data_IF_517983716642
#
_entry.id   IF_517983716642
#
_cell.length_a   1.000
_cell.length_b   1.000
_cell.length_c   1.000
_cell.angle_alpha   90.00
_cell.angle_beta   90.00
_cell.angle_gamma   90.00
#
_symmetry.space_group_name_H-M   'P 1'
#
loop_
_entity.id
_entity.type
_entity.pdbx_description
1 polymer ?
#
# COMPACT_ATOMS: atom_id res chain seq x y z
N UNK A 1 14.22 -13.42 -14.61
CA UNK A 1 14.31 -14.28 -15.62
C UNK A 1 15.20 -13.60 -16.49
N UNK A 2 16.54 -14.17 -16.04
CA UNK A 2 17.88 -13.30 -16.67
C UNK A 2 18.38 -14.67 -17.88
N UNK A 3 17.88 -14.84 -18.59
CA UNK A 3 18.18 -15.24 -19.77
C UNK A 3 18.97 -15.29 -20.75
N UNK A 4 20.20 -15.46 -20.64
CA UNK A 4 21.27 -15.19 -21.23
C UNK A 4 21.18 -15.31 -22.81
N UNK A 5 21.60 -13.94 -22.90
CA UNK A 5 21.43 -13.64 -24.59
C UNK A 5 22.47 -14.40 -25.21
N UNK A 6 23.22 -14.86 -24.73
CA UNK A 6 24.25 -15.93 -25.41
C UNK A 6 23.62 -17.29 -25.63
N UNK A 7 22.46 -17.95 -24.90
CA UNK A 7 22.22 -18.97 -25.39
C UNK A 7 21.29 -18.62 -26.86
N UNK A 8 20.94 -17.94 -27.04
CA UNK A 8 19.69 -17.80 -28.16
C UNK A 8 20.52 -17.46 -29.31
N UNK A 9 21.42 -17.54 -29.94
CA UNK A 9 22.31 -17.17 -30.72
C UNK A 9 22.03 -16.20 -31.42
N UNK A 10 22.10 -15.20 -31.34
CA UNK A 10 21.11 -13.81 -31.35
C UNK A 10 22.42 -12.67 -31.54
N UNK A 11 23.08 -12.45 -33.30
CA UNK A 11 23.56 -11.04 -33.42
C UNK A 11 23.16 -10.30 -32.37
N UNK A 12 24.39 -9.63 -31.75
CA UNK A 12 24.54 -8.67 -30.46
C UNK A 12 25.80 -7.75 -31.32
N UNK A 13 25.54 -6.41 -32.17
CA UNK A 13 26.66 -5.91 -32.50
C UNK A 13 27.18 -4.72 -31.27
N UNK A 14 28.13 -4.62 -31.10
CA UNK A 14 29.16 -3.40 -29.94
C UNK A 14 28.82 -2.07 -30.84
N UNK A 15 28.32 -1.09 -30.29
CA UNK A 15 28.34 0.06 -30.67
C UNK A 15 28.98 0.96 -30.01
N UNK A 16 29.65 1.93 -30.09
CA UNK A 16 30.12 3.41 -29.29
C UNK A 16 29.08 4.62 -29.76
N UNK A 17 29.04 5.13 -28.93
CA UNK A 17 28.21 6.52 -28.91
C UNK A 17 29.61 7.25 -29.19
N UNK A 18 28.75 9.14 -29.50
CA UNK A 18 29.80 10.40 -29.56
C UNK A 18 30.73 10.58 -28.84
N UNK A 19 30.47 9.67 -27.17
CA UNK A 19 31.07 10.00 -26.55
C UNK A 19 32.22 8.83 -25.60
N UNK A 20 31.98 7.86 -26.85
CA UNK A 20 33.20 6.29 -26.35
C UNK A 20 32.09 5.56 -25.63
N UNK A 21 30.83 5.98 -25.10
CA UNK A 21 30.15 5.02 -24.48
C UNK A 21 30.14 3.50 -24.97
N UNK A 22 29.85 2.65 -24.55
CA UNK A 22 29.70 1.35 -25.06
C UNK A 22 28.19 0.60 -24.97
N UNK A 23 27.20 0.53 -26.01
CA UNK A 23 26.28 -0.60 -26.13
C UNK A 23 26.18 -1.29 -26.42
N UNK A 24 25.06 -2.29 -26.55
CA UNK A 24 25.00 -3.34 -26.80
C UNK A 24 23.84 -3.04 -28.10
N UNK A 25 23.96 -3.29 -29.20
CA UNK A 25 22.94 -2.98 -30.23
C UNK A 25 22.25 -4.16 -30.95
N UNK A 26 20.24 -4.64 -30.47
CA UNK A 26 20.13 -5.38 -31.51
C UNK A 26 18.97 -4.79 -31.72
N UNK A 27 18.56 -5.60 -32.98
CA UNK A 27 17.03 -5.20 -33.69
C UNK A 27 17.16 -3.20 -34.03
N UNK A 28 18.13 -2.68 -33.93
CA UNK A 28 18.31 -1.18 -34.05
C UNK A 28 17.93 -0.23 -33.33
N UNK A 29 17.75 -1.42 -31.89
CA UNK A 29 18.10 -0.76 -30.21
C UNK A 29 19.06 -0.86 -29.99
N UNK A 30 19.44 0.19 -29.08
CA UNK A 30 20.58 0.08 -28.00
C UNK A 30 20.29 0.07 -26.37
N UNK A 31 21.29 -0.75 -26.34
CA UNK A 31 21.20 -1.45 -25.10
C UNK A 31 22.20 -1.06 -23.70
N UNK A 32 22.06 -1.08 -22.74
CA UNK A 32 23.41 -0.39 -21.65
C UNK A 32 22.72 -1.23 -20.59
N UNK A 33 23.44 -1.92 -19.78
CA UNK A 33 23.26 -2.00 -18.26
C UNK A 33 21.54 -2.96 -18.07
N UNK A 34 21.19 -3.51 -19.14
CA UNK A 34 20.03 -4.11 -18.77
C UNK A 34 18.63 -3.11 -19.45
N UNK A 35 19.13 -2.05 -19.41
CA UNK A 35 17.99 -0.85 -19.89
C UNK A 35 18.52 -0.89 -21.60
N UNK A 36 16.86 -0.05 -22.27
CA UNK A 36 16.76 0.71 -23.74
C UNK A 36 17.10 2.07 -23.59
N UNK A 37 18.20 2.52 -24.38
CA UNK A 37 18.39 3.42 -24.56
C UNK A 37 17.89 4.05 -26.30
N UNK A 38 17.11 5.05 -26.44
CA UNK A 38 16.44 5.69 -27.64
C UNK A 38 16.31 6.64 -27.24
N UNK A 39 16.51 7.14 -28.51
CA UNK A 39 16.24 9.08 -29.28
C UNK A 39 14.55 8.28 -29.32
N UNK A 40 14.05 9.62 -28.55
CA UNK A 40 12.69 10.10 -28.64
C UNK A 40 12.76 11.72 -28.88
N UNK A 41 11.41 11.87 -29.41
CA UNK A 41 10.98 13.28 -29.55
C UNK A 41 10.47 13.59 -28.32
N UNK A 42 10.84 14.91 -27.95
CA UNK A 42 10.69 15.73 -26.59
C UNK A 42 8.68 15.86 -26.60
N UNK A 43 8.43 16.10 -27.73
CA UNK A 43 6.92 15.99 -27.97
C UNK A 43 6.25 14.56 -27.84
N UNK A 44 6.78 13.80 -27.48
CA UNK A 44 6.52 12.33 -27.99
C UNK A 44 6.86 11.71 -25.71
N UNK A 45 7.11 12.77 -25.55
CA UNK A 45 7.52 12.40 -23.83
C UNK A 45 6.70 13.98 -22.92
N UNK A 46 5.36 12.99 -21.69
CA UNK A 46 5.01 13.80 -21.14
C UNK A 46 6.45 14.14 -19.68
N UNK A 47 6.52 15.45 -19.67
CA UNK A 47 7.62 15.86 -18.67
C UNK A 47 6.96 16.31 -17.67
N UNK A 48 5.71 16.59 -17.47
CA UNK A 48 5.08 17.80 -16.29
C UNK A 48 4.00 16.85 -15.24
N UNK A 49 4.65 17.05 -13.96
CA UNK A 49 4.23 16.21 -12.79
C UNK A 49 4.47 15.00 -12.45
N UNK A 50 5.47 14.50 -13.31
CA UNK A 50 5.74 12.71 -12.86
C UNK A 50 6.21 12.71 -11.36
N UNK A 51 5.83 12.06 -10.76
CA UNK A 51 6.12 11.78 -9.37
C UNK A 51 7.06 9.92 -9.47
N UNK A 52 8.21 9.71 -9.74
CA UNK A 52 7.77 8.46 -9.93
C UNK A 52 7.44 7.63 -8.59
N UNK A 53 7.49 6.35 -8.90
CA UNK A 53 7.22 4.95 -7.50
C UNK A 53 8.47 4.69 -6.88
N UNK A 54 8.59 3.96 -5.70
CA UNK A 54 9.74 3.79 -5.28
C UNK A 54 10.32 2.62 -6.32
N UNK A 55 9.72 1.97 -6.63
CA UNK A 55 9.70 -0.06 -7.71
C UNK A 55 11.02 0.85 -8.47
N UNK A 56 9.77 2.20 -9.47
CA UNK A 56 10.75 2.86 -10.49
C UNK A 56 11.84 3.06 -10.01
N UNK A 57 12.48 4.02 -8.93
CA UNK A 57 13.62 4.82 -8.41
C UNK A 57 14.52 3.58 -8.39
N UNK A 58 14.01 2.36 -7.77
CA UNK A 58 14.79 1.13 -7.34
C UNK A 58 15.86 0.61 -8.44
N UNK A 59 14.44 0.59 -10.09
CA UNK A 59 14.99 0.25 -11.15
C UNK A 59 16.09 0.70 -11.65
N UNK A 60 15.61 2.15 -11.32
CA UNK A 60 17.04 3.07 -12.79
C UNK A 60 18.46 3.58 -11.97
N UNK A 61 18.35 2.59 -10.68
CA UNK A 61 19.67 2.52 -9.46
C UNK A 61 20.67 2.34 -10.19
N UNK A 62 21.64 3.12 -10.69
CA UNK A 62 22.91 2.97 -10.84
C UNK A 62 23.79 1.95 -9.99
N UNK A 63 24.14 0.52 -11.03
CA UNK A 63 25.24 -0.31 -10.41
C UNK A 63 26.63 0.46 -10.58
N UNK A 64 27.26 1.05 -9.35
CA UNK A 64 28.75 1.01 -9.83
C UNK A 64 29.54 2.54 -9.31
N UNK A 65 28.42 3.70 -8.70
CA UNK A 65 29.50 5.17 -8.45
C UNK A 65 29.65 5.21 -7.16
N UNK A 66 30.70 4.35 -6.18
CA UNK A 66 31.07 4.24 -5.20
C UNK A 66 30.51 3.32 -4.18
N UNK A 67 31.73 2.91 -3.57
CA UNK A 67 31.35 1.76 -2.85
C UNK A 67 31.31 2.45 -0.95
N UNK A 68 30.40 3.19 -1.18
CA UNK A 68 30.41 3.91 0.30
C UNK A 68 28.95 4.91 0.16
N UNK A 69 28.10 4.06 -1.05
CA UNK A 69 27.09 5.06 -1.19
C UNK A 69 25.46 4.17 -1.33
N UNK A 70 24.93 3.45 -0.28
CA UNK A 70 23.89 3.10 -0.09
C UNK A 70 22.85 3.95 0.29
N UNK A 71 23.24 4.68 0.67
CA UNK A 71 22.10 5.75 1.45
C UNK A 71 22.35 7.04 0.70
N UNK A 72 23.21 7.72 0.27
CA UNK A 72 23.49 8.68 -0.47
C UNK A 72 22.53 8.86 -1.79
N UNK A 73 22.88 7.93 -2.84
CA UNK A 73 21.92 8.04 -4.02
C UNK A 73 20.36 8.26 -3.92
N UNK A 74 19.69 7.53 -2.71
CA UNK A 74 17.85 7.70 -2.43
C UNK A 74 18.15 8.98 -2.13
N UNK A 75 19.27 9.87 -0.98
CA UNK A 75 18.84 11.04 -0.11
C UNK A 75 18.72 12.13 -1.29
N UNK A 76 19.74 11.57 -2.89
CA UNK A 76 19.49 13.12 -3.50
C UNK A 76 17.89 12.91 -4.66
N UNK A 77 18.17 11.99 -4.79
CA UNK A 77 16.31 11.50 -5.61
C UNK A 77 15.21 12.07 -4.39
N UNK A 78 15.26 11.78 -3.37
CA UNK A 78 14.37 12.45 -3.27
C UNK A 78 14.41 13.77 -2.27
N UNK A 79 15.76 14.74 -2.63
CA UNK A 79 15.93 16.10 -1.93
C UNK A 79 15.19 16.96 -3.39
N UNK A 80 14.97 16.14 -4.60
CA UNK A 80 14.68 16.78 -5.82
C UNK A 80 12.98 16.24 -5.94
N UNK A 81 12.26 15.87 -5.32
CA UNK A 81 11.04 15.64 -5.11
C UNK A 81 10.35 17.02 -4.50
N UNK A 82 9.35 17.41 -4.93
CA UNK A 82 8.61 18.29 -4.01
C UNK A 82 7.65 17.49 -2.52
N UNK A 83 8.43 17.92 -1.58
CA UNK A 83 7.77 17.57 -0.60
C UNK A 83 6.59 17.22 -0.37
N UNK A 84 6.11 15.99 0.56
CA UNK A 84 4.32 15.94 0.50
C UNK A 84 3.74 17.26 1.65
N UNK A 85 2.59 16.95 1.29
CA UNK A 85 1.62 18.01 1.70
C UNK A 85 1.25 18.01 3.09
N UNK A 86 2.08 18.55 4.02
CA UNK A 86 1.79 18.46 5.42
C UNK A 86 0.32 18.72 5.54
N UNK A 87 0.05 17.68 6.76
CA UNK A 87 -1.54 18.21 7.28
C UNK A 87 -1.38 18.38 8.54
N UNK A 88 -2.50 18.37 9.16
CA UNK A 88 -2.91 18.77 10.55
C UNK A 88 -2.77 17.99 11.46
N UNK A 89 -2.02 17.51 12.32
CA UNK A 89 -1.97 16.24 13.13
C UNK A 89 -1.25 14.98 12.71
N UNK A 90 -0.21 15.51 11.45
CA UNK A 90 1.07 15.08 10.61
C UNK A 90 2.35 14.91 11.91
N UNK A 91 2.83 13.74 12.69
CA UNK A 91 4.31 13.77 13.25
C UNK A 91 5.16 14.51 12.05
N UNK A 92 6.25 14.84 13.21
CA UNK A 92 7.17 15.82 11.98
C UNK A 92 8.56 15.69 12.82
N UNK A 93 9.35 15.51 12.21
CA UNK A 93 10.80 15.89 12.37
C UNK A 93 11.96 16.41 12.19
N UNK A 94 12.35 17.82 12.74
CA UNK A 94 13.26 18.65 11.96
C UNK A 94 14.64 18.26 11.88
N UNK A 95 14.81 18.37 10.42
CA UNK A 95 16.19 17.81 9.91
C UNK A 95 17.16 18.71 9.62
N UNK A 96 16.88 20.09 9.82
CA UNK A 96 18.33 20.75 9.79
C UNK A 96 17.88 22.09 10.28
N UNK A 97 19.02 22.71 10.56
CA UNK A 97 18.85 24.42 11.40
C UNK A 97 19.48 23.97 12.85
N UNK A 98 18.84 24.90 13.81
CA UNK A 98 19.53 24.58 15.39
C UNK A 98 18.59 23.44 16.15
N UNK A 99 16.96 23.84 15.88
CA UNK A 99 16.06 22.85 16.03
C UNK A 99 15.91 21.37 15.89
N UNK A 100 17.13 20.88 15.17
CA UNK A 100 17.57 19.48 14.67
C UNK A 100 17.18 18.30 15.50
N UNK A 101 16.41 17.70 14.70
CA UNK A 101 15.88 16.18 15.89
C UNK A 101 14.61 16.89 17.16
N UNK A 102 14.47 17.94 16.68
CA UNK A 102 13.02 18.28 17.41
C UNK A 102 12.05 17.58 17.05
N UNK A 103 10.88 16.74 17.50
CA UNK A 103 9.95 16.47 17.24
C UNK A 103 8.72 17.09 17.43
N UNK A 104 7.43 16.85 16.95
CA UNK A 104 6.13 17.37 17.34
C UNK A 104 5.08 17.27 16.07
N UNK A 105 3.53 17.61 16.38
CA UNK A 105 2.78 17.57 15.61
C UNK A 105 2.74 18.96 14.78
N UNK A 106 2.11 18.64 13.44
CA UNK A 106 1.81 20.38 12.94
C UNK A 106 0.09 20.58 13.25
N UNK A 107 0.38 21.95 13.99
CA UNK A 107 -0.65 22.52 14.03
C UNK A 107 -1.21 23.11 12.89
N UNK A 108 -0.56 23.74 12.23
CA UNK A 108 -1.26 24.57 11.11
C UNK A 108 -0.42 24.79 10.12
N UNK A 109 -0.43 24.97 8.94
CA UNK A 109 0.42 24.70 7.47
C UNK A 109 -0.09 26.47 6.64
N UNK A 110 0.85 27.09 7.11
CA UNK A 110 1.09 28.11 6.05
C UNK A 110 2.03 28.65 4.67
N UNK A 111 1.36 29.01 3.63
CA UNK A 111 1.99 28.67 2.41
C UNK A 111 3.10 27.62 2.60
N UNK A 112 4.54 28.12 2.54
CA UNK A 112 5.92 27.79 3.01
C UNK A 112 6.60 27.44 4.61
N UNK A 113 5.52 27.78 5.17
CA UNK A 113 5.91 27.53 6.76
C UNK A 113 4.70 26.78 7.70
N UNK A 114 5.33 25.90 8.46
CA UNK A 114 4.60 25.05 9.11
C UNK A 114 4.69 25.32 10.56
N UNK A 115 3.39 25.23 11.18
CA UNK A 115 3.87 25.79 12.95
C UNK A 115 3.35 24.18 13.28
N UNK A 116 4.60 23.71 14.17
CA UNK A 116 4.43 22.61 15.16
C UNK A 116 4.87 22.72 16.53
N UNK A 117 3.69 21.49 17.38
CA UNK A 117 3.51 21.73 18.33
C UNK A 117 4.58 20.64 18.79
N UNK A 118 5.50 21.32 19.41
CA UNK A 118 6.72 20.26 20.35
C UNK A 118 5.84 19.43 21.25
N UNK A 119 6.42 18.51 21.39
CA UNK A 119 6.71 17.97 23.37
C UNK A 119 6.51 19.20 24.26
N UNK A 120 7.61 19.78 24.51
CA UNK A 120 8.11 21.13 24.93
C UNK A 120 7.37 22.11 24.55
N UNK A 121 7.27 22.82 25.76
CA UNK A 121 6.32 24.01 25.43
C UNK A 121 6.95 25.56 24.82
N UNK A 122 5.98 25.87 23.94
CA UNK A 122 6.29 26.66 23.08
C UNK A 122 5.70 26.36 21.35
N UNK A 123 5.50 27.04 20.64
CA UNK A 123 5.23 26.69 19.01
C UNK A 123 6.35 27.51 18.02
N UNK A 124 7.40 26.60 17.71
CA UNK A 124 8.38 27.25 16.78
C UNK A 124 7.65 27.02 14.94
N UNK A 125 7.93 27.93 14.21
CA UNK A 125 7.50 28.11 13.18
C UNK A 125 8.52 27.72 12.43
N UNK A 126 8.97 26.45 11.70
CA UNK A 126 9.72 26.10 10.86
C UNK A 126 9.16 25.79 9.54
N UNK A 127 10.20 26.50 8.37
CA UNK A 127 10.06 26.44 6.90
C UNK A 127 9.70 24.31 6.57
N UNK A 128 8.58 24.39 5.45
CA UNK A 128 8.65 23.15 5.20
C UNK A 128 9.68 22.16 4.64
N UNK A 129 10.96 23.27 4.35
CA UNK A 129 12.19 22.43 3.76
C UNK A 129 13.24 22.03 4.89
N UNK A 130 12.89 21.98 5.90
CA UNK A 130 13.68 21.66 7.12
C UNK A 130 12.94 20.38 7.99
N UNK A 131 11.52 20.32 7.57
CA UNK A 131 10.88 18.97 7.88
C UNK A 131 10.50 17.85 7.11
N UNK A 132 10.30 16.79 7.90
CA UNK A 132 10.29 15.35 7.20
C UNK A 132 9.05 14.67 7.98
N UNK A 133 8.17 14.22 7.32
CA UNK A 133 7.50 12.95 8.21
C UNK A 133 7.82 12.57 9.34
N UNK A 134 7.62 11.76 10.09
CA UNK A 134 8.09 10.95 11.32
C UNK A 134 7.17 10.02 11.89
N UNK A 135 7.74 8.77 11.87
CA UNK A 135 7.13 7.47 11.98
C UNK A 135 7.94 6.14 12.58
N UNK A 136 7.40 5.68 13.45
CA UNK A 136 7.98 4.23 14.33
C UNK A 136 7.47 3.01 13.70
N UNK A 137 8.19 1.91 13.76
CA UNK A 137 7.67 0.56 13.76
C UNK A 137 6.17 0.45 15.00
N UNK A 138 5.33 -0.17 14.21
CA UNK A 138 4.17 -0.14 14.40
C UNK A 138 3.19 1.26 14.27
N UNK A 139 3.71 2.05 14.35
CA UNK A 139 2.01 3.27 14.03
C UNK A 139 1.43 2.35 12.62
N UNK A 140 0.38 2.99 12.78
CA UNK A 140 -0.75 2.12 11.67
C UNK A 140 -0.61 3.44 10.54
N UNK A 141 -0.87 3.24 9.52
CA UNK A 141 -0.62 4.10 8.23
C UNK A 141 -1.32 3.97 6.99
N UNK A 142 -1.79 5.26 6.54
CA UNK A 142 -2.38 4.97 5.03
C UNK A 142 -1.91 5.82 4.14
N UNK A 143 -1.32 5.10 2.70
CA UNK A 143 -1.18 5.78 1.72
C UNK A 143 -2.07 6.55 1.11
N UNK A 144 -1.93 7.58 1.09
CA UNK A 144 -2.67 9.04 0.73
C UNK A 144 -1.92 9.60 -0.81
N UNK A 145 -0.70 9.08 -1.18
CA UNK A 145 -0.55 9.43 -2.59
C UNK A 145 0.47 8.26 -3.01
N UNK A 146 0.46 8.49 -4.56
CA UNK A 146 1.24 7.12 -4.75
C UNK A 146 0.52 5.98 -5.23
N UNK A 147 2.11 4.96 -6.36
CA UNK A 147 1.15 3.56 -7.02
C UNK A 147 0.35 3.17 -5.78
N UNK A 148 0.24 3.26 -4.46
CA UNK A 148 -0.35 2.26 -3.56
C UNK A 148 -1.88 3.01 -2.74
N UNK A 149 -1.64 4.30 -3.30
CA UNK A 149 -3.11 4.64 -2.72
C UNK A 149 -4.10 4.32 -2.50
N UNK A 150 -4.65 4.53 -1.30
CA UNK A 150 -5.54 4.27 -0.39
C UNK A 150 -5.42 2.56 1.12
N UNK A 151 -4.22 2.68 0.25
CA UNK A 151 -3.92 1.00 1.01
C UNK A 151 -3.05 1.26 2.32
N UNK A 152 -3.72 0.54 3.30
CA UNK A 152 -3.40 0.84 4.84
C UNK A 152 -2.23 -0.21 5.36
N UNK A 153 -1.76 -0.03 6.41
CA UNK A 153 -0.65 -1.29 7.45
C UNK A 153 -0.35 -0.67 8.06
N UNK A 154 0.31 -1.27 9.00
CA UNK A 154 1.08 -1.43 10.19
C UNK A 154 3.05 -1.18 9.53
N UNK A 155 3.75 -0.08 9.84
CA UNK A 155 4.96 0.03 9.85
C UNK A 155 5.91 -0.86 10.55
N UNK A 156 6.39 -1.55 9.71
CA UNK A 156 7.51 -2.57 10.61
C UNK A 156 9.00 -2.18 10.68
N UNK A 157 9.26 -1.03 9.58
CA UNK A 157 10.75 -0.81 9.25
C UNK A 157 10.69 0.87 9.14
N UNK A 158 11.60 1.37 9.32
CA UNK A 158 11.59 3.18 8.79
C UNK A 158 13.04 2.76 8.29
N UNK A 159 13.33 3.01 7.10
CA UNK A 159 14.20 3.49 6.18
C UNK A 159 14.81 4.94 5.79
N UNK A 160 15.21 5.89 6.64
CA UNK A 160 15.21 7.20 6.25
C UNK A 160 14.01 7.92 5.77
N UNK A 161 13.38 7.80 4.34
CA UNK A 161 12.79 8.39 3.86
C UNK A 161 11.16 7.14 3.55
N UNK A 162 11.66 5.93 3.43
CA UNK A 162 11.12 4.93 3.19
C UNK A 162 10.10 4.27 4.57
N UNK A 163 9.06 4.12 4.50
CA UNK A 163 8.66 3.05 5.42
C UNK A 163 8.10 1.70 4.53
N UNK A 164 8.43 0.38 5.38
CA UNK A 164 8.12 -0.60 5.12
C UNK A 164 7.08 -0.91 5.65
N UNK A 165 5.61 -0.94 5.34
CA UNK A 165 4.65 -1.40 5.92
C UNK A 165 3.86 -2.86 5.70
N UNK A 166 3.18 -3.78 6.42
CA UNK A 166 2.29 -4.53 6.44
C UNK A 166 1.08 -4.09 6.06
N UNK A 167 0.96 -5.07 4.70
CA UNK A 167 -0.28 -4.18 4.41
C UNK A 167 -1.68 -4.96 5.27
N UNK A 168 -2.46 -4.26 5.83
CA UNK A 168 -4.14 -4.77 6.39
C UNK A 168 -4.28 -6.32 5.42
N UNK A 169 -4.60 -5.77 4.39
CA UNK A 169 -5.14 -6.43 3.22
C UNK A 169 -4.29 -7.69 2.73
N UNK A 170 -3.72 -7.89 2.16
CA UNK A 170 -2.53 -8.32 1.52
C UNK A 170 -2.36 -9.25 2.55
N UNK A 171 -1.68 -8.54 3.69
CA UNK A 171 -0.53 -9.55 4.58
C UNK A 171 0.74 -9.34 3.69
N UNK A 172 1.25 -8.81 3.26
CA UNK A 172 2.47 -8.24 2.15
C UNK A 172 2.96 -7.29 2.60
N UNK A 173 4.25 -7.01 2.28
CA UNK A 173 5.39 -6.25 2.91
C UNK A 173 4.93 -5.18 1.46
N UNK A 174 4.58 -3.46 1.49
CA UNK A 174 4.32 -2.79 0.84
C UNK A 174 5.44 -1.35 1.35
N UNK A 175 6.31 -1.13 0.10
CA UNK A 175 7.07 -0.14 0.37
C UNK A 175 6.85 1.27 -0.26
N UNK A 176 6.64 2.06 0.34
CA UNK A 176 6.28 3.23 0.15
C UNK A 176 7.10 4.73 0.98
N UNK A 177 6.86 5.91 -0.02
CA UNK A 177 7.51 6.85 0.87
C UNK A 177 7.00 7.38 1.73
N UNK A 178 7.81 8.22 2.94
CA UNK A 178 6.73 8.69 3.88
C UNK A 178 5.86 9.95 4.21
N UNK A 179 6.32 10.54 2.92
CA UNK A 179 5.55 11.36 2.07
C UNK A 179 4.30 11.44 1.86
N UNK A 180 4.01 10.14 1.15
CA UNK A 180 3.03 9.91 0.66
C UNK A 180 2.04 9.05 1.23
N UNK A 181 2.38 9.33 2.86
CA UNK A 181 1.79 8.42 4.14
C UNK A 181 0.82 9.45 5.21
N UNK A 182 0.18 9.15 5.69
CA UNK A 182 -0.46 10.13 6.85
C UNK A 182 -0.53 8.52 7.76
N UNK A 183 -0.24 9.12 9.45
CA UNK A 183 -0.72 8.26 10.45
C UNK A 183 -2.12 8.13 10.44
N UNK A 184 -2.81 6.69 10.67
CA UNK A 184 -4.10 6.51 11.01
C UNK A 184 -4.30 5.61 11.47
N UNK A 185 -5.49 5.52 12.32
CA UNK A 185 -6.31 4.14 13.18
C UNK A 185 -7.39 3.57 12.13
N UNK A 186 -7.63 3.64 10.85
CA UNK A 186 -8.40 3.40 10.37
C UNK A 186 -7.83 1.76 9.81
N UNK A 187 -7.44 0.96 10.29
CA UNK A 187 -7.89 -0.25 9.74
C UNK A 187 -8.49 -0.46 8.83
N UNK A 188 -7.90 -0.66 7.73
CA UNK A 188 -8.59 -1.13 6.14
C UNK A 188 -9.24 -2.60 6.38
N UNK A 189 -10.18 -2.98 6.82
CA UNK A 189 -11.04 -4.74 6.68
C UNK A 189 -11.22 -4.41 5.10
N UNK A 190 -10.15 -4.35 4.32
CA UNK A 190 -10.77 -4.44 2.71
C UNK A 190 -12.07 -3.48 2.72
N UNK A 191 -11.60 -3.23 0.95
CA UNK A 191 -13.03 -2.46 0.41
C UNK A 191 -14.16 -3.02 0.86
N UNK A 192 -15.21 -2.15 1.72
CA UNK A 192 -15.93 -2.74 2.48
C UNK A 192 -17.53 -3.41 1.88
N UNK A 193 -17.08 -3.03 0.19
CA UNK A 193 -18.92 -3.19 -0.84
C UNK A 193 -18.38 -3.23 -2.07
N UNK A 194 -18.61 -4.12 -2.82
CA UNK A 194 -18.83 -4.55 -4.24
C UNK A 194 -19.79 -4.14 -4.74
N UNK A 195 -20.35 -3.41 -5.51
CA UNK A 195 -21.71 -3.32 -6.07
C UNK A 195 -22.28 -3.01 -4.94
N UNK A 196 -24.19 -3.71 -4.97
CA UNK A 196 -24.98 -3.69 -3.63
C UNK A 196 -24.51 -4.77 -2.53
N UNK A 197 -23.54 -5.30 -2.29
CA UNK A 197 -22.99 -6.26 -1.60
C UNK A 197 -21.92 -5.84 -0.72
N UNK A 198 -22.59 -5.80 0.40
CA UNK A 198 -21.30 -5.45 1.90
C UNK A 198 -21.19 -6.30 2.89
N UNK A 199 -19.46 -6.31 3.35
CA UNK A 199 -19.63 -7.19 4.46
C UNK A 199 -20.45 -7.51 5.51
N UNK A 200 -20.93 -8.72 5.70
CA UNK A 200 -21.85 -9.32 6.59
C UNK A 200 -23.19 -9.79 6.00
N UNK A 201 -23.83 -9.19 4.89
CA UNK A 201 -24.66 -9.80 4.07
C UNK A 201 -24.46 -11.13 4.10
N UNK A 202 -25.91 -11.74 4.05
CA UNK A 202 -26.22 -12.99 3.80
C UNK A 202 -26.40 -13.14 1.98
N UNK A 203 -26.45 -13.82 1.83
CA UNK A 203 -25.92 -14.21 0.10
C UNK A 203 -27.11 -15.45 -1.02
N UNK A 204 -27.48 -15.70 -1.52
CA UNK A 204 -27.71 -16.77 -2.23
C UNK A 204 -26.83 -16.70 -3.56
N UNK A 205 -25.72 -17.50 -3.94
CA UNK A 205 -24.93 -17.94 -5.29
C UNK A 205 -25.53 -18.72 -6.06
N UNK A 206 -25.13 -18.54 -7.53
CA UNK A 206 -25.66 -19.32 -8.37
C UNK A 206 -25.91 -20.26 -8.36
N UNK A 207 -25.32 -21.37 -7.58
CA UNK A 207 -25.29 -22.78 -7.14
C UNK A 207 -26.50 -23.01 -6.47
N UNK A 208 -27.00 -22.16 -6.17
CA UNK A 208 -28.42 -22.08 -4.78
C UNK A 208 -28.05 -22.53 -3.70
N UNK A 209 -26.08 -22.66 -3.70
CA UNK A 209 -25.80 -22.24 -1.89
C UNK A 209 -25.77 -20.93 -1.42
N UNK A 210 -25.83 -20.80 0.05
CA UNK A 210 -25.88 -19.58 0.58
C UNK A 210 -24.76 -19.53 1.49
N UNK A 211 -24.47 -18.12 2.06
CA UNK A 211 -23.08 -17.99 2.99
C UNK A 211 -23.31 -16.36 2.90
N UNK A 212 -22.38 -16.09 4.04
CA UNK A 212 -22.14 -14.46 4.75
C UNK A 212 -20.70 -14.56 4.06
N UNK A 213 -21.36 -12.97 3.63
CA UNK A 213 -19.69 -12.17 3.17
C UNK A 213 -18.84 -11.89 4.72
N UNK A 214 -17.73 -12.57 4.40
CA UNK A 214 -16.85 -12.61 5.86
C UNK A 214 -15.71 -11.55 5.36
N UNK A 215 -15.42 -11.41 4.03
CA UNK A 215 -14.29 -10.55 3.77
C UNK A 215 -14.84 -10.12 2.34
N UNK A 216 -14.26 -8.71 1.96
CA UNK A 216 -14.45 -8.38 0.37
C UNK A 216 -13.07 -7.97 0.37
N UNK A 217 -12.77 -7.94 -0.85
CA UNK A 217 -11.74 -7.76 -1.77
C UNK A 217 -11.73 -6.67 -2.83
N UNK A 218 -10.80 -6.38 -3.94
CA UNK A 218 -10.72 -5.94 -5.11
C UNK A 218 -11.89 -6.28 -5.89
N UNK A 219 -12.34 -7.35 -6.12
CA UNK A 219 -12.96 -8.11 -6.92
C UNK A 219 -13.79 -9.06 -6.89
N UNK A 220 -13.57 -9.59 -5.49
CA UNK A 220 -14.45 -10.78 -5.09
C UNK A 220 -14.54 -10.67 -3.91
N UNK A 221 -15.26 -11.29 -3.14
CA UNK A 221 -16.08 -11.87 -1.96
C UNK A 221 -15.27 -12.95 -1.06
N UNK A 222 -14.91 -13.27 -0.13
CA UNK A 222 -15.09 -14.44 0.85
C UNK A 222 -16.13 -14.33 1.54
N UNK A 223 -17.00 -15.62 1.09
CA UNK A 223 -17.82 -16.29 1.52
C UNK A 223 -17.59 -17.03 2.66
N UNK A 224 -18.83 -16.99 4.04
CA UNK A 224 -18.05 -18.47 4.54
C UNK A 224 -19.67 -19.26 4.05
N UNK A 225 -19.91 -20.36 3.51
CA UNK A 225 -20.99 -21.11 3.37
C UNK A 225 -21.58 -21.62 4.25
N UNK A 226 -22.85 -21.82 4.51
CA UNK A 226 -23.53 -22.09 5.60
C UNK A 226 -23.69 -24.25 5.28
N UNK A 227 -22.64 -24.70 5.64
CA UNK A 227 -22.78 -26.22 5.39
C UNK A 227 -22.42 -26.76 7.04
N UNK A 228 -23.40 -27.58 7.61
CA UNK A 228 -23.87 -27.84 8.95
C UNK A 228 -22.18 -28.76 9.43
N UNK A 229 -21.49 -29.29 8.64
CA UNK A 229 -20.48 -30.65 8.93
C UNK A 229 -19.25 -29.72 9.16
N UNK A 230 -18.75 -28.54 8.21
CA UNK A 230 -17.65 -27.73 8.03
C UNK A 230 -18.00 -26.71 7.77
N UNK A 231 -17.02 -25.60 8.52
CA UNK A 231 -16.41 -24.21 8.18
C UNK A 231 -15.92 -24.02 6.32
N UNK A 232 -16.67 -23.74 5.60
CA UNK A 232 -15.93 -23.68 3.99
C UNK A 232 -16.32 -22.09 3.84
N UNK A 233 -15.44 -21.72 3.59
CA UNK A 233 -14.59 -20.02 2.67
C UNK A 233 -14.08 -20.37 1.27
N UNK A 234 -14.90 -19.23 0.89
CA UNK A 234 -14.60 -19.54 -0.81
C UNK A 234 -14.48 -18.12 -1.41
N UNK A 235 -13.52 -18.14 -2.36
CA UNK A 235 -13.64 -17.20 -2.81
C UNK A 235 -15.31 -16.58 -3.91
N UNK A 236 -15.48 -15.48 -3.94
CA UNK A 236 -16.98 -15.55 -5.35
C UNK A 236 -16.81 -14.24 -5.24
N UNK A 237 -16.95 -14.31 -6.85
CA UNK A 237 -17.13 -12.98 -8.18
C UNK A 237 -18.56 -12.55 -7.77
N UNK A 238 -18.79 -10.87 -7.89
CA UNK A 238 -19.28 -10.33 -7.78
C UNK A 238 -21.07 -10.88 -8.75
N UNK A 239 -20.65 -11.53 -10.16
CA UNK A 239 -21.31 -12.35 -10.91
C UNK A 239 -21.79 -13.75 -10.57
N UNK A 240 -20.84 -13.74 -8.93
CA UNK A 240 -21.71 -15.52 -8.75
C UNK A 240 -22.64 -15.50 -7.61
N UNK A 241 -23.00 -14.20 -7.53
CA UNK A 241 -24.02 -13.97 -6.06
C UNK A 241 -25.24 -13.66 -7.42
N UNK A 242 -26.30 -14.02 -6.60
CA UNK A 242 -27.84 -14.36 -7.27
C UNK A 242 -28.65 -12.98 -6.58
N UNK A 243 -28.30 -12.79 -4.96
CA UNK A 243 -29.37 -11.61 -4.55
C UNK A 243 -28.94 -12.06 -2.79
N UNK A 244 -29.25 -10.48 -2.33
CA UNK A 244 -29.45 -10.38 -0.47
C UNK A 244 -30.88 -11.39 -0.21
N UNK A 245 -30.04 -11.96 0.66
CA UNK A 245 -31.38 -13.09 1.68
C UNK A 245 -31.50 -12.31 2.97
N UNK A 246 -32.90 -11.27 3.12
CA UNK A 246 -33.26 -10.70 3.96
C UNK A 246 -34.69 -11.43 4.15
N UNK A 247 -34.47 -11.85 5.02
CA UNK A 247 -35.62 -13.45 5.85
C UNK A 247 -35.22 -12.56 7.31
N UNK A 248 -36.21 -12.48 8.09
CA UNK A 248 -36.49 -12.57 9.43
C UNK A 248 -37.15 -13.74 9.45
N UNK A 249 -35.92 -14.73 10.00
CA UNK A 249 -36.48 -16.20 10.47
C UNK A 249 -36.93 -16.45 11.52
N UNK A 250 -37.41 -16.84 12.55
CA UNK A 250 -37.44 -17.23 13.81
C UNK A 250 -37.25 -18.89 13.91
N UNK A 251 -36.44 -19.17 14.52
CA UNK A 251 -36.73 -21.09 15.04
C UNK A 251 -36.20 -20.96 16.11
N UNK A 252 -36.95 -22.69 16.77
CA UNK A 252 -36.54 -23.40 18.50
C UNK A 252 -35.15 -24.08 18.36
N UNK A 253 -35.00 -23.65 19.33
CA UNK A 253 -33.52 -24.16 20.13
C UNK A 253 -34.27 -25.97 20.45
N UNK A 254 -33.10 -26.30 21.78
CA UNK A 254 -33.31 -27.79 22.30
C UNK A 254 -34.47 -27.58 23.21
N UNK A 255 -34.47 -26.36 23.69
CA UNK A 255 -35.49 -26.65 24.96
C UNK A 255 -37.04 -25.89 24.38
N UNK A 256 -37.15 -25.86 23.21
CA UNK A 256 -38.47 -25.48 22.51
C UNK A 256 -38.89 -23.49 22.94
N UNK A 257 -37.24 -23.10 22.86
CA UNK A 257 -37.17 -21.39 23.28
C UNK A 257 -37.12 -21.14 21.67
N UNK A 258 -37.68 -20.08 21.08
CA UNK A 258 -37.89 -19.19 20.23
C UNK A 258 -36.95 -18.46 20.34
N UNK A 259 -36.13 -18.56 19.12
CA UNK A 259 -35.10 -17.44 18.80
C UNK A 259 -35.15 -17.10 17.79
N UNK A 260 -34.78 -15.77 17.69
CA UNK A 260 -34.74 -14.63 16.78
C UNK A 260 -33.99 -13.75 16.38
N UNK A 261 -33.29 -13.04 14.81
CA UNK A 261 -32.49 -12.46 14.92
C UNK A 261 -31.46 -11.28 16.32
N UNK A 262 -30.92 -11.42 16.29
CA UNK A 262 -30.17 -10.80 17.19
C UNK A 262 -30.24 -11.48 18.80
N UNK A 263 -30.89 -12.38 19.04
CA UNK A 263 -30.44 -12.63 20.26
C UNK A 263 -29.61 -13.88 20.63
N UNK A 264 -28.85 -13.53 21.91
CA UNK A 264 -27.69 -14.31 22.30
C UNK A 264 -28.30 -15.79 22.73
N UNK A 265 -27.10 -16.48 22.04
CA UNK A 265 -26.84 -17.82 22.18
C UNK A 265 -25.91 -18.46 22.58
N UNK A 266 -26.31 -19.32 23.33
CA UNK A 266 -25.04 -20.80 23.82
C UNK A 266 -24.99 -21.48 23.15
N UNK A 267 -23.90 -22.32 22.25
CA UNK A 267 -23.43 -23.58 21.46
C UNK A 267 -23.14 -24.63 22.51
N UNK A 268 -24.05 -25.27 22.64
CA UNK A 268 -24.11 -26.74 23.57
C UNK A 268 -23.01 -27.87 23.05
N UNK A 269 -23.25 -28.03 21.55
CA UNK A 269 -22.92 -29.17 21.46
C UNK A 269 -22.07 -28.47 19.77
N UNK A 270 -21.64 -29.81 19.10
CA UNK A 270 -21.23 -30.01 18.07
C UNK A 270 -19.85 -28.79 17.55
N UNK A 271 -19.41 -28.53 16.48
CA UNK A 271 -17.96 -28.18 16.10
C UNK A 271 -17.56 -27.32 16.84
N UNK A 272 -18.70 -26.56 16.68
CA UNK A 272 -18.57 -24.55 17.11
C UNK A 272 -18.90 -24.90 18.67
N UNK A 273 -18.41 -25.69 19.69
CA UNK A 273 -18.94 -25.85 20.95
C UNK A 273 -17.38 -25.18 21.65
N UNK A 274 -17.60 -23.94 21.90
CA UNK A 274 -16.86 -23.20 22.91
C UNK A 274 -16.55 -24.21 24.30
N UNK A 275 -15.08 -24.73 24.40
CA UNK A 275 -15.07 -24.96 25.71
C UNK A 275 -14.72 -23.65 26.76
N UNK A 276 -15.12 -23.76 27.79
CA UNK A 276 -14.60 -22.36 28.45
C UNK A 276 -13.29 -23.35 29.56
#
# INVERSE_FOLDING_TARGET
LKLSIRELHIRVEHRRDAYGERFEAFGGMMFKDGFLYKTVSIKSISAQSIKPTFDELEKFRKPGESGDGDVASLSTLFANRKKGHFMKGDAVIVIKGDLKNLKGWVEKVDEDNVHIRPEIKDLPVINEKELVKYFEPGNHVKVVTGAQEGATGMVVKVEQHVLILISDTTKEHIRVFADDVVESSEVTTGVTRIGDYELRDLVLLDNLSFGVIIRVESEAFQVLKGVPDRPEVVLVKLREIKCKIEKKISVQDRFKNTISSKDVVKIIDGPCRVRF
#
